data_IF_504519392679
#
_entry.id   IF_504519392679
#
_cell.length_a   1.000
_cell.length_b   1.000
_cell.length_c   1.000
_cell.angle_alpha   90.00
_cell.angle_beta   90.00
_cell.angle_gamma   90.00
#
_symmetry.space_group_name_H-M   'P 1'
#
loop_
_entity.id
_entity.type
_entity.pdbx_description
1 polymer ?
#
# COMPACT_ATOMS: atom_id res chain seq x y z
N UNK A 1 30.22 15.79 -16.46
CA UNK A 1 30.19 14.30 -16.63
C UNK A 1 30.06 14.03 -15.25
N UNK A 2 28.48 13.48 -14.72
CA UNK A 2 27.69 13.85 -13.36
C UNK A 2 26.64 13.14 -13.10
N UNK A 3 25.65 13.01 -13.95
CA UNK A 3 24.74 12.76 -13.78
C UNK A 3 24.15 11.65 -13.76
N UNK A 4 25.51 10.62 -14.30
CA UNK A 4 24.83 8.75 -13.84
C UNK A 4 25.10 8.76 -12.04
N UNK A 5 26.13 9.08 -11.19
CA UNK A 5 26.54 9.03 -10.07
C UNK A 5 25.39 8.86 -9.18
N UNK A 6 24.58 10.31 -9.70
CA UNK A 6 23.73 10.69 -8.51
C UNK A 6 22.26 9.67 -9.05
N UNK A 7 22.30 9.07 -9.97
CA UNK A 7 21.00 7.79 -9.37
C UNK A 7 21.37 7.04 -8.25
N UNK A 8 22.62 6.48 -8.27
CA UNK A 8 23.23 5.83 -7.04
C UNK A 8 22.31 6.61 -5.18
N UNK A 9 22.55 7.59 -5.68
CA UNK A 9 22.18 8.46 -4.46
C UNK A 9 20.46 8.71 -4.29
N UNK A 10 19.44 7.92 -4.82
CA UNK A 10 18.38 8.17 -4.94
C UNK A 10 17.88 7.01 -4.01
N UNK A 11 17.35 7.91 -2.84
CA UNK A 11 16.68 7.19 -1.70
C UNK A 11 15.58 6.95 -2.08
N UNK A 12 15.13 5.64 -1.35
CA UNK A 12 13.75 5.37 -1.37
C UNK A 12 12.88 5.61 -0.89
N UNK A 13 11.63 6.13 -1.39
CA UNK A 13 10.22 6.52 -0.52
C UNK A 13 9.69 6.01 0.33
N UNK A 14 10.11 4.34 0.74
CA UNK A 14 9.65 3.53 1.40
C UNK A 14 10.96 2.78 1.95
N UNK A 15 11.47 3.35 2.98
CA UNK A 15 12.57 2.57 3.58
C UNK A 15 12.38 1.20 4.56
N UNK A 16 12.74 0.28 4.05
CA UNK A 16 12.76 -1.01 5.39
C UNK A 16 13.37 -0.54 6.19
N UNK A 17 12.84 -0.86 7.56
CA UNK A 17 13.21 -0.95 9.06
C UNK A 17 13.89 -1.39 9.23
N UNK A 18 14.86 -1.04 9.80
CA UNK A 18 16.48 -2.00 10.39
C UNK A 18 16.64 -3.07 10.74
N UNK A 19 14.82 -3.63 11.94
CA UNK A 19 14.85 -4.71 12.16
C UNK A 19 13.56 -4.74 12.30
N UNK A 20 13.08 -4.95 11.15
CA UNK A 20 11.98 -5.95 9.93
C UNK A 20 12.11 -7.00 10.02
N UNK A 21 11.08 -7.79 10.86
CA UNK A 21 11.00 -9.01 10.89
C UNK A 21 10.55 -9.49 9.42
N UNK A 22 10.79 -10.80 8.98
CA UNK A 22 10.09 -11.63 7.47
C UNK A 22 8.40 -11.94 8.21
N UNK A 23 7.74 -11.89 7.70
CA UNK A 23 6.41 -12.09 7.77
C UNK A 23 6.06 -13.14 7.56
N UNK A 24 5.40 -13.59 8.64
CA UNK A 24 5.42 -15.14 8.91
C UNK A 24 3.40 -15.29 8.75
N UNK A 25 3.22 -15.83 7.68
CA UNK A 25 1.60 -15.85 7.35
C UNK A 25 1.17 -17.60 7.30
N UNK A 26 0.50 -18.14 8.08
CA UNK A 26 -0.38 -19.41 7.51
C UNK A 26 -1.12 -19.23 7.11
N UNK A 27 -2.13 -20.07 6.17
CA UNK A 27 -3.06 -20.11 5.18
C UNK A 27 -4.42 -19.38 6.16
N UNK A 28 -4.56 -20.59 7.59
CA UNK A 28 -5.39 -20.08 8.39
C UNK A 28 -5.79 -18.69 9.25
N UNK A 29 -3.84 -18.15 9.06
CA UNK A 29 -4.55 -16.38 9.70
C UNK A 29 -4.43 -15.78 9.06
N UNK A 30 -4.59 -15.71 7.57
CA UNK A 30 -3.88 -14.69 6.83
C UNK A 30 -5.33 -13.76 6.27
N UNK A 31 -5.93 -13.14 7.69
CA UNK A 31 -6.94 -12.41 7.60
C UNK A 31 -6.40 -10.95 6.96
N UNK A 32 -6.87 -10.05 6.19
CA UNK A 32 -6.46 -8.30 5.67
C UNK A 32 -7.36 -7.71 6.38
N UNK A 33 -6.88 -6.60 7.31
CA UNK A 33 -7.46 -5.59 8.17
C UNK A 33 -6.80 -3.91 7.39
N UNK A 34 -7.92 -3.44 6.98
CA UNK A 34 -7.28 -2.13 6.71
C UNK A 34 -8.05 -0.89 7.90
N UNK A 35 -7.44 -0.42 8.46
CA UNK A 35 -7.83 0.45 9.84
C UNK A 35 -8.08 2.18 9.74
N UNK A 36 -9.02 2.93 9.44
CA UNK A 36 -8.78 4.46 8.80
C UNK A 36 -7.96 4.78 8.03
N UNK A 37 -7.97 3.61 7.05
CA UNK A 37 -7.01 4.32 5.69
C UNK A 37 -7.24 5.43 4.93
N UNK A 38 -6.29 6.45 4.83
CA UNK A 38 -6.00 7.40 3.87
C UNK A 38 -5.10 7.57 3.09
N UNK A 39 -5.19 7.32 2.08
CA UNK A 39 -3.89 8.08 0.88
C UNK A 39 -4.86 8.64 -0.21
N UNK A 40 -3.22 9.82 -0.42
CA UNK A 40 -3.49 10.84 -1.46
C UNK A 40 -2.26 10.69 -2.17
N UNK A 41 -2.41 10.50 -3.78
CA UNK A 41 -1.09 10.71 -4.73
C UNK A 41 -0.22 12.16 -4.44
N UNK A 42 -1.02 13.68 -4.27
CA UNK A 42 -0.66 14.66 -4.21
C UNK A 42 -1.71 15.52 -3.25
N UNK A 43 -0.81 15.97 -2.78
CA UNK A 43 -1.54 16.67 -0.94
C UNK A 43 -2.84 17.03 -1.27
N UNK A 44 -3.82 17.19 -0.68
CA UNK A 44 -5.03 17.51 -0.33
C UNK A 44 -6.05 16.76 -2.01
N UNK A 45 -5.52 16.14 -2.93
CA UNK A 45 -6.45 14.91 -3.44
C UNK A 45 -6.31 13.54 -2.88
N UNK A 46 -7.05 13.91 -1.82
CA UNK A 46 -7.72 12.22 -1.39
C UNK A 46 -7.97 11.53 -2.20
N UNK A 47 -7.51 10.10 -2.51
CA UNK A 47 -7.98 9.05 -3.02
C UNK A 47 -8.73 7.89 -2.08
N UNK A 48 -8.39 7.92 -1.12
CA UNK A 48 -9.02 7.10 -0.24
C UNK A 48 -9.16 7.80 1.25
N UNK A 49 -10.46 8.29 1.89
CA UNK A 49 -10.95 8.95 3.49
C UNK A 49 -11.24 7.82 4.23
N UNK A 50 -10.43 7.83 5.31
CA UNK A 50 -10.68 6.73 6.29
C UNK A 50 -11.43 5.57 6.33
N UNK A 51 -10.99 4.59 5.26
CA UNK A 51 -11.11 2.91 4.94
C UNK A 51 -11.02 2.73 5.87
N UNK A 52 -11.84 1.52 6.30
CA UNK A 52 -11.91 0.73 7.60
C UNK A 52 -12.54 -0.64 7.12
N UNK A 53 -11.96 -1.82 6.44
CA UNK A 53 -12.70 -3.08 6.61
C UNK A 53 -11.82 -4.07 6.80
N UNK A 54 -12.53 -5.21 6.79
CA UNK A 54 -11.53 -6.65 7.34
C UNK A 54 -11.74 -7.60 6.27
N UNK A 55 -10.76 -8.43 5.75
CA UNK A 55 -11.20 -9.75 4.62
C UNK A 55 -10.90 -10.71 5.63
N UNK A 56 -11.51 -12.11 6.20
CA UNK A 56 -11.04 -13.00 6.44
C UNK A 56 -10.63 -14.28 5.84
N UNK A 57 -9.79 -14.81 6.38
CA UNK A 57 -8.69 -15.87 5.52
C UNK A 57 -9.62 -16.15 4.58
N UNK A 58 -9.23 -17.12 3.71
CA UNK A 58 -10.19 -17.93 2.16
C UNK A 58 -11.52 -16.81 1.72
N UNK A 59 -11.65 -16.13 2.17
CA UNK A 59 -12.57 -15.19 1.71
C UNK A 59 -11.86 -14.19 0.59
N UNK A 60 -12.92 -13.36 -0.63
CA UNK A 60 -13.12 -12.90 -1.66
C UNK A 60 -13.43 -11.67 -1.36
N UNK A 61 -12.78 -10.43 -1.99
CA UNK A 61 -13.79 -9.17 -1.86
C UNK A 61 -13.10 -8.77 -3.62
N UNK A 62 -14.25 -7.80 -3.98
CA UNK A 62 -14.18 -7.33 -5.36
C UNK A 62 -14.59 -5.82 -4.99
N UNK A 63 -13.35 -5.05 -5.58
CA UNK A 63 -13.37 -3.39 -5.25
C UNK A 63 -14.05 -3.05 -6.81
N UNK A 64 -14.89 -1.95 -6.50
CA UNK A 64 -15.14 -1.74 -7.54
C UNK A 64 -15.49 0.05 -7.23
N UNK A 65 -15.42 0.36 -8.71
CA UNK A 65 -15.55 1.73 -8.52
C UNK A 65 -15.61 2.62 -10.16
N UNK A 66 -15.77 3.91 -10.45
CA UNK A 66 -15.94 4.82 -11.55
C UNK A 66 -14.50 4.77 -11.84
N UNK A 67 -14.76 4.90 -13.48
CA UNK A 67 -13.25 4.84 -14.05
C UNK A 67 -12.19 6.54 -13.21
N UNK A 68 -10.93 6.16 -12.78
CA UNK A 68 -10.62 7.29 -12.31
C UNK A 68 -10.66 6.75 -10.75
N UNK A 69 -11.09 6.24 -9.91
CA UNK A 69 -11.24 6.14 -8.99
C UNK A 69 -9.80 5.51 -7.54
N UNK A 70 -8.73 5.20 -8.39
CA UNK A 70 -7.40 4.35 -7.90
C UNK A 70 -7.95 2.96 -7.72
N UNK A 71 -8.76 1.95 -8.61
CA UNK A 71 -8.65 1.03 -9.03
C UNK A 71 -7.77 1.01 -10.43
N UNK A 72 -6.15 0.23 -9.99
CA UNK A 72 -5.48 0.61 -11.51
C UNK A 72 -5.88 -0.53 -12.45
N UNK A 73 -5.90 0.34 -13.70
CA UNK A 73 -5.35 -0.78 -14.88
C UNK A 73 -4.47 -1.51 -14.67
#
# INVERSE_FOLDING_TARGET
MSNMFDLLKIKTNIPIKPDAQSLQIAPDQSTIVFENVSFEYVKGQKILNNLSFSVPSGKKVAIVGGSGSGCPH
#
